data_IF_580649420115
#
_entry.id   IF_580649420115
#
_cell.length_a   1.000
_cell.length_b   1.000
_cell.length_c   1.000
_cell.angle_alpha   90.00
_cell.angle_beta   90.00
_cell.angle_gamma   90.00
#
_symmetry.space_group_name_H-M   'P 1'
#
loop_
_entity.id
_entity.type
_entity.pdbx_description
1 polymer ?
#
# COMPACT_ATOMS: atom_id res chain seq x y z
N UNK A 1 -13.98 -15.71 -4.63
CA UNK A 1 -14.41 -14.81 -3.74
C UNK A 1 -13.22 -13.97 -2.86
N UNK A 2 -13.89 -12.80 -2.17
CA UNK A 2 -12.81 -11.81 -1.64
C UNK A 2 -13.41 -11.39 -0.37
N UNK A 3 -12.86 -11.49 0.99
CA UNK A 3 -13.02 -11.02 1.60
C UNK A 3 -11.85 -10.09 2.74
N UNK A 4 -12.29 -9.15 3.52
CA UNK A 4 -11.19 -8.00 4.10
C UNK A 4 -11.39 -7.87 5.33
N UNK A 5 -10.32 -7.97 6.27
CA UNK A 5 -10.47 -7.59 7.72
C UNK A 5 -9.74 -6.05 8.10
N UNK A 6 -10.16 -5.30 8.67
CA UNK A 6 -9.34 -4.23 9.10
C UNK A 6 -9.93 -3.86 10.70
N UNK A 7 -9.27 -3.16 11.06
CA UNK A 7 -9.24 -2.92 12.76
C UNK A 7 -10.46 -1.70 12.57
N UNK A 8 -11.10 -0.77 11.91
CA UNK A 8 -12.08 0.13 11.82
C UNK A 8 -13.37 -0.55 11.35
N UNK A 9 -13.32 -1.19 10.36
CA UNK A 9 -14.52 -1.66 9.66
C UNK A 9 -14.74 -3.07 10.03
N UNK A 10 -13.63 -4.02 10.54
CA UNK A 10 -14.16 -5.39 10.71
C UNK A 10 -14.05 -6.29 9.75
N UNK A 11 -14.90 -7.60 9.94
CA UNK A 11 -14.91 -8.29 8.60
C UNK A 11 -15.85 -7.69 7.49
N UNK A 12 -15.25 -7.76 5.77
CA UNK A 12 -16.33 -7.39 4.84
C UNK A 12 -15.91 -8.58 3.81
N UNK A 13 -16.97 -8.69 3.37
CA UNK A 13 -17.61 -9.60 2.17
C UNK A 13 -17.71 -9.22 0.31
N UNK A 14 -16.62 -9.18 -0.28
CA UNK A 14 -16.29 -8.35 -1.37
C UNK A 14 -16.87 -6.92 -1.05
N UNK A 15 -16.35 -6.83 -0.27
CA UNK A 15 -16.81 -4.95 0.04
C UNK A 15 -17.49 -4.55 1.36
N UNK A 16 -18.83 -5.55 1.96
CA UNK A 16 -19.91 -5.33 2.40
C UNK A 16 -19.27 -5.73 3.63
N UNK A 17 -19.63 -4.75 4.73
CA UNK A 17 -19.56 -5.64 6.12
C UNK A 17 -20.41 -6.49 6.17
N UNK A 18 -20.15 -7.55 7.11
CA UNK A 18 -21.05 -8.40 7.67
C UNK A 18 -20.85 -8.24 9.13
N UNK A 19 -22.23 -8.83 10.19
CA UNK A 19 -22.53 -7.88 11.31
C UNK A 19 -20.72 -7.32 12.32
N UNK A 20 -21.28 -7.11 13.01
CA UNK A 20 -20.34 -6.26 14.01
C UNK A 20 -18.91 -7.21 14.95
N UNK A 21 -20.06 -8.40 15.19
CA UNK A 21 -19.15 -9.14 16.13
C UNK A 21 -17.69 -9.62 15.22
N UNK A 22 -17.83 -9.37 14.41
CA UNK A 22 -16.61 -9.82 13.96
C UNK A 22 -15.27 -8.61 13.16
N UNK A 23 -15.37 -7.76 14.84
CA UNK A 23 -14.15 -6.76 14.51
C UNK A 23 -12.94 -7.67 15.38
N UNK A 24 -13.08 -8.36 16.43
CA UNK A 24 -11.81 -9.53 16.65
C UNK A 24 -10.85 -10.17 15.73
N UNK A 25 -10.14 -9.84 15.43
CA UNK A 25 -8.54 -10.70 14.74
C UNK A 25 -9.19 -11.97 14.55
N UNK A 26 -9.33 -12.76 15.75
CA UNK A 26 -9.33 -14.00 16.05
C UNK A 26 -10.96 -14.93 15.09
N UNK A 27 -12.21 -13.91 15.05
CA UNK A 27 -13.30 -14.26 14.93
C UNK A 27 -12.93 -13.62 13.52
N UNK A 28 -12.26 -13.04 12.98
CA UNK A 28 -12.15 -12.70 11.41
C UNK A 28 -11.74 -13.56 10.76
N UNK A 29 -10.66 -14.26 11.55
CA UNK A 29 -10.13 -15.81 10.73
C UNK A 29 -10.54 -16.84 10.54
N UNK A 30 -11.74 -16.91 11.90
CA UNK A 30 -12.68 -18.21 11.70
C UNK A 30 -13.87 -18.19 10.84
N UNK A 31 -13.94 -17.04 10.61
CA UNK A 31 -15.43 -16.58 10.04
C UNK A 31 -14.73 -17.00 8.22
N UNK A 32 -14.07 -16.97 7.64
CA UNK A 32 -13.51 -16.80 6.38
C UNK A 32 -13.71 -18.63 6.05
N UNK A 33 -13.78 -19.64 6.80
CA UNK A 33 -13.98 -20.77 6.50
C UNK A 33 -15.78 -20.94 6.08
N UNK A 34 -16.54 -20.02 6.73
CA UNK A 34 -17.69 -20.01 5.58
C UNK A 34 -18.25 -19.78 4.48
N UNK A 35 -16.94 -19.05 3.93
CA UNK A 35 -16.90 -18.37 2.96
C UNK A 35 -16.73 -19.63 1.68
N UNK A 36 -15.78 -20.37 1.95
CA UNK A 36 -15.44 -21.65 1.41
C UNK A 36 -16.21 -22.06 0.99
N UNK A 37 -16.59 -22.87 -0.16
CA UNK A 37 -17.23 -23.88 -1.48
C UNK A 37 -16.10 -24.81 -1.97
N UNK A 38 -17.14 -25.63 -2.15
CA UNK A 38 -15.64 -26.95 -2.41
C UNK A 38 -15.32 -26.76 -3.87
N UNK A 39 -15.74 -25.70 -4.72
CA UNK A 39 -15.44 -25.63 -6.28
C UNK A 39 -14.75 -23.68 -6.28
N UNK A 40 -14.79 -23.45 -5.18
CA UNK A 40 -14.61 -21.47 -4.64
C UNK A 40 -13.30 -21.25 -3.97
N UNK A 41 -12.89 -20.52 -5.08
CA UNK A 41 -11.46 -19.57 -4.01
C UNK A 41 -11.84 -18.25 -3.52
N UNK A 42 -10.97 -18.50 -2.31
CA UNK A 42 -11.73 -17.34 -1.05
C UNK A 42 -10.16 -16.93 -1.08
N UNK A 43 -10.20 -15.79 -0.93
CA UNK A 43 -9.22 -14.25 -0.36
C UNK A 43 -9.33 -13.63 0.90
N UNK A 44 -8.92 -13.89 1.84
CA UNK A 44 -8.93 -13.22 3.02
C UNK A 44 -7.98 -12.22 3.05
N UNK A 45 -8.10 -10.85 2.88
CA UNK A 45 -7.31 -9.47 2.82
C UNK A 45 -6.83 -9.33 4.23
N UNK A 46 -6.11 -8.93 4.77
CA UNK A 46 -6.06 -9.12 6.62
C UNK A 46 -5.36 -7.38 6.57
N UNK A 47 -5.66 -6.34 6.13
CA UNK A 47 -5.10 -5.21 6.57
C UNK A 47 -4.25 -4.95 7.83
N UNK A 48 -3.23 -4.41 7.72
CA UNK A 48 -2.01 -3.84 9.46
C UNK A 48 -2.24 -5.03 10.24
N UNK A 49 -2.38 -6.14 10.12
CA UNK A 49 -2.40 -7.58 10.50
C UNK A 49 -1.27 -8.20 11.33
N UNK A 50 0.15 -7.81 10.97
CA UNK A 50 1.17 -8.00 11.18
C UNK A 50 0.96 -6.89 13.05
N UNK A 51 0.54 -6.19 13.18
CA UNK A 51 0.04 -5.61 14.51
C UNK A 51 -0.24 -6.79 15.71
N UNK A 52 -1.54 -8.00 15.19
CA UNK A 52 -1.12 -8.94 15.77
C UNK A 52 -0.08 -10.28 15.98
N UNK A 53 0.40 -10.25 15.15
CA UNK A 53 1.80 -11.18 15.55
C UNK A 53 2.32 -11.85 16.16
N UNK A 54 2.11 -11.09 17.32
CA UNK A 54 3.00 -11.25 18.67
C UNK A 54 2.52 -11.95 19.37
N UNK A 55 0.69 -12.00 19.46
CA UNK A 55 -0.12 -13.12 20.21
C UNK A 55 0.41 -14.82 19.73
N UNK A 56 0.33 -15.61 20.81
CA UNK A 56 0.15 -16.92 20.40
C UNK A 56 -0.91 -17.21 19.89
N UNK A 57 -1.90 -16.69 20.51
CA UNK A 57 -3.64 -17.37 20.18
C UNK A 57 -3.60 -16.73 18.39
N UNK A 58 -3.09 -15.95 18.01
CA UNK A 58 -3.38 -15.39 16.69
C UNK A 58 -2.11 -15.98 15.60
N UNK A 59 -0.93 -16.51 16.45
CA UNK A 59 -0.61 -17.10 15.56
C UNK A 59 -0.85 -18.52 15.39
N UNK A 60 -1.14 -19.23 16.59
CA UNK A 60 -1.37 -20.92 16.58
C UNK A 60 -2.78 -20.68 14.92
N UNK A 61 -3.83 -19.61 15.39
CA UNK A 61 -5.22 -19.26 14.15
C UNK A 61 -5.02 -19.02 12.92
N UNK A 62 -3.40 -18.55 12.34
CA UNK A 62 -3.15 -18.09 11.40
C UNK A 62 -2.41 -19.50 10.99
N UNK A 63 -1.34 -20.53 11.85
CA UNK A 63 -1.48 -21.67 11.37
C UNK A 63 -2.09 -22.36 10.55
N UNK A 64 -3.59 -22.57 11.76
CA UNK A 64 -4.38 -23.67 11.17
C UNK A 64 -4.65 -23.55 10.33
N UNK A 65 -5.60 -21.59 10.09
CA UNK A 65 -6.02 -20.90 8.79
C UNK A 65 -5.18 -21.55 7.41
N UNK A 66 -3.57 -21.72 7.52
CA UNK A 66 -3.04 -21.63 6.67
C UNK A 66 -3.12 -23.67 6.12
N UNK A 67 -3.43 -24.06 7.12
CA UNK A 67 -3.44 -25.57 6.85
C UNK A 67 -4.79 -26.05 6.30
N UNK A 68 -5.76 -25.45 7.10
CA UNK A 68 -6.75 -25.71 6.41
C UNK A 68 -7.42 -25.38 5.01
N UNK A 69 -6.79 -23.83 4.75
CA UNK A 69 -6.34 -22.97 3.88
C UNK A 69 -6.32 -24.31 2.39
N UNK A 70 -5.20 -25.36 2.62
CA UNK A 70 -5.01 -25.50 1.81
C UNK A 70 -5.83 -26.39 1.19
N UNK A 71 -6.88 -27.75 1.69
CA UNK A 71 -8.16 -28.11 1.76
C UNK A 71 -9.12 -27.76 0.91
N UNK A 72 -9.30 -26.49 1.45
CA UNK A 72 -10.96 -25.01 0.90
C UNK A 72 -10.44 -24.27 -0.03
N UNK A 73 -9.02 -24.65 -0.06
CA UNK A 73 -9.12 -23.07 -1.46
C UNK A 73 -9.23 -22.00 -0.41
N UNK A 74 -8.70 -21.90 0.41
CA UNK A 74 -8.45 -20.61 1.37
C UNK A 74 -7.41 -19.87 1.49
N UNK A 75 -6.51 -18.55 0.55
CA UNK A 75 -5.80 -17.74 1.12
C UNK A 75 -5.58 -16.56 1.84
N UNK A 76 -4.67 -16.77 2.67
CA UNK A 76 -4.47 -15.15 3.33
C UNK A 76 -3.41 -14.25 2.74
N UNK A 77 -3.83 -13.06 2.78
CA UNK A 77 -2.93 -12.03 2.37
C UNK A 77 -2.65 -11.16 3.54
N UNK A 78 -1.70 -10.89 3.70
CA UNK A 78 -1.15 -9.50 4.83
C UNK A 78 -0.90 -8.66 4.32
N UNK A 79 -1.64 -7.36 4.36
CA UNK A 79 -1.07 -6.35 3.62
C UNK A 79 -0.77 -5.58 4.54
N UNK A 80 0.69 -5.43 4.78
CA UNK A 80 1.40 -4.54 6.28
C UNK A 80 2.79 -3.33 5.90
N UNK A 81 2.92 -2.60 6.27
CA UNK A 81 3.68 -1.35 5.84
C UNK A 81 5.24 -2.06 5.77
N UNK A 82 5.46 -2.77 6.88
CA UNK A 82 6.37 -3.21 7.38
C UNK A 82 6.58 -5.00 7.56
N UNK A 83 7.07 -5.67 7.28
CA UNK A 83 7.22 -7.55 7.09
C UNK A 83 8.20 -7.51 8.25
N UNK A 84 7.49 -7.92 9.24
CA UNK A 84 7.79 -8.77 11.07
C UNK A 84 7.31 -10.01 11.21
N UNK A 85 7.41 -11.37 10.64
CA UNK A 85 7.25 -12.58 10.77
C UNK A 85 7.47 -12.84 11.99
N UNK A 86 7.05 -13.60 13.32
CA UNK A 86 6.82 -14.47 13.88
C UNK A 86 7.88 -15.85 13.31
N UNK A 87 9.15 -16.42 13.61
CA UNK A 87 9.57 -17.68 13.69
C UNK A 87 8.61 -18.57 12.91
N UNK A 88 7.59 -19.18 13.53
CA UNK A 88 6.76 -20.14 13.40
C UNK A 88 5.78 -19.41 12.24
N UNK A 89 5.80 -18.60 11.36
CA UNK A 89 4.86 -17.94 10.37
C UNK A 89 5.89 -18.20 9.61
N UNK A 90 7.80 -17.63 9.42
CA UNK A 90 8.07 -17.16 7.90
C UNK A 90 8.57 -18.15 7.07
N UNK A 91 8.22 -19.05 7.52
CA UNK A 91 8.69 -20.31 5.94
C UNK A 91 6.64 -20.36 5.38
N UNK A 92 6.06 -20.31 5.86
CA UNK A 92 4.40 -20.41 5.97
C UNK A 92 3.78 -19.03 4.99
N UNK A 93 4.70 -17.65 4.81
CA UNK A 93 3.90 -16.79 3.74
C UNK A 93 5.23 -16.49 2.86
N UNK A 94 4.69 -16.40 1.56
CA UNK A 94 5.46 -15.65 0.58
C UNK A 94 5.44 -14.17 0.62
N UNK A 95 6.70 -13.75 0.79
CA UNK A 95 6.64 -12.20 0.77
C UNK A 95 6.85 -11.57 -0.74
N UNK A 96 5.64 -10.47 -0.55
CA UNK A 96 5.66 -10.09 -1.93
C UNK A 96 5.85 -8.63 -1.63
N UNK A 97 7.08 -8.06 -2.24
CA UNK A 97 7.34 -6.72 -1.97
C UNK A 97 6.21 -5.63 -3.05
N UNK A 98 5.99 -4.65 -2.40
CA UNK A 98 5.50 -3.89 -3.59
C UNK A 98 6.39 -2.33 -3.76
N UNK A 99 6.94 -2.66 -5.39
CA UNK A 99 7.54 -1.82 -5.38
C UNK A 99 7.01 0.26 -5.41
N UNK A 100 7.81 1.33 -5.22
CA UNK A 100 7.64 2.40 -5.46
C UNK A 100 7.07 2.76 -6.95
N UNK A 101 6.08 3.09 -7.38
CA UNK A 101 5.80 3.58 -8.71
C UNK A 101 7.19 4.05 -9.76
N UNK A 102 6.99 3.55 -10.39
CA UNK A 102 7.74 3.80 -11.80
C UNK A 102 7.87 4.80 -12.53
N UNK A 103 8.78 5.57 -13.55
CA UNK A 103 8.55 6.69 -14.24
C UNK A 103 7.15 6.81 -15.25
N UNK A 104 7.00 5.27 -15.81
CA UNK A 104 5.48 5.37 -16.33
C UNK A 104 4.47 5.43 -15.47
N UNK A 105 4.32 5.08 -14.03
CA UNK A 105 3.18 5.18 -12.75
C UNK A 105 2.95 6.30 -12.45
N UNK A 106 4.70 7.32 -11.87
CA UNK A 106 4.90 8.50 -12.23
C UNK A 106 3.89 9.46 -13.03
N UNK A 107 4.23 9.41 -14.42
CA UNK A 107 3.77 10.16 -15.42
C UNK A 107 2.20 9.50 -15.69
N UNK A 108 1.96 8.40 -15.20
CA UNK A 108 0.47 8.25 -14.88
C UNK A 108 -0.31 9.11 -14.35
N UNK A 109 0.30 8.89 -12.98
CA UNK A 109 -0.20 9.74 -11.74
C UNK A 109 -0.23 11.28 -12.24
N UNK A 110 1.12 11.53 -12.74
CA UNK A 110 1.07 13.46 -13.17
C UNK A 110 -0.37 14.29 -14.06
N UNK A 111 -0.08 12.72 -15.52
CA UNK A 111 -1.71 12.95 -15.84
C UNK A 111 -3.22 12.88 -15.44
N UNK A 112 -3.15 11.88 -14.58
CA UNK A 112 -4.59 12.13 -13.75
C UNK A 112 -4.60 13.28 -12.73
N UNK A 113 -3.71 13.54 -11.99
CA UNK A 113 -3.24 15.08 -11.55
C UNK A 113 -4.03 16.40 -12.38
N UNK A 114 -3.03 16.44 -13.62
CA UNK A 114 -3.36 17.69 -14.60
C UNK A 114 -4.57 17.17 -15.29
N UNK A 115 -5.44 18.11 -15.14
CA UNK A 115 -6.76 17.90 -15.18
C UNK A 115 -6.24 19.25 -17.43
N UNK A 116 -5.87 20.18 -16.97
CA UNK A 116 -5.96 20.80 -18.49
C UNK A 116 -4.38 20.83 -19.45
N UNK A 117 -4.34 20.39 -20.45
CA UNK A 117 -3.24 20.51 -21.17
C UNK A 117 -1.99 21.47 -20.51
N UNK A 118 -2.35 22.64 -20.28
CA UNK A 118 -0.89 23.50 -19.69
C UNK A 118 -0.97 23.27 -18.55
N UNK A 119 -1.29 22.70 -17.52
CA UNK A 119 -0.93 21.61 -16.37
C UNK A 119 0.41 20.84 -16.24
N UNK A 120 0.19 19.93 -17.34
CA UNK A 120 1.62 19.18 -17.69
C UNK A 120 2.59 20.03 -18.47
N UNK A 121 3.79 19.75 -17.93
CA UNK A 121 4.83 20.28 -18.46
C UNK A 121 5.42 19.65 -19.69
N UNK A 122 6.19 20.67 -20.74
CA UNK A 122 6.36 20.35 -22.18
C UNK A 122 7.41 18.64 -21.96
N UNK A 123 7.53 18.26 -23.02
CA UNK A 123 8.27 16.93 -23.09
C UNK A 123 10.06 16.94 -22.69
N UNK A 124 10.51 18.33 -23.03
CA UNK A 124 11.50 18.25 -22.60
C UNK A 124 11.86 18.39 -20.78
N UNK A 125 10.62 19.27 -20.06
CA UNK A 125 10.54 19.61 -18.85
C UNK A 125 10.29 18.67 -18.29
N UNK A 126 9.33 17.76 -18.80
CA UNK A 126 8.37 16.34 -18.11
C UNK A 126 9.70 15.40 -17.84
N UNK A 127 10.75 15.29 -18.47
CA UNK A 127 11.57 14.10 -17.80
C UNK A 127 12.07 14.78 -16.61
N UNK A 128 12.43 15.82 -16.45
CA UNK A 128 13.25 16.40 -15.17
C UNK A 128 12.21 16.70 -13.87
N UNK A 129 10.49 16.57 -14.24
CA UNK A 129 9.16 16.27 -13.07
C UNK A 129 9.50 14.86 -12.54
N UNK A 130 9.83 13.79 -13.45
CA UNK A 130 9.78 12.38 -13.43
C UNK A 130 11.06 12.39 -12.23
N UNK A 131 12.34 12.73 -12.88
CA UNK A 131 13.36 12.33 -11.88
C UNK A 131 12.85 13.04 -10.68
N UNK A 132 12.73 14.38 -10.23
CA UNK A 132 12.45 14.38 -9.19
C UNK A 132 11.36 13.80 -8.28
N UNK A 133 10.48 13.13 -9.02
CA UNK A 133 9.39 12.71 -8.08
C UNK A 133 9.84 10.86 -8.21
N UNK A 134 11.08 10.79 -8.94
CA UNK A 134 11.28 9.18 -8.55
C UNK A 134 11.78 8.91 -6.90
N UNK A 135 11.54 7.79 -6.24
CA UNK A 135 11.23 7.42 -5.06
C UNK A 135 10.29 8.08 -4.13
N UNK A 136 9.50 8.65 -4.01
CA UNK A 136 7.76 9.19 -3.72
C UNK A 136 7.23 7.98 -3.88
N UNK A 137 6.42 7.48 -2.99
CA UNK A 137 5.25 6.74 -3.23
C UNK A 137 4.23 7.74 -3.91
N UNK A 138 3.43 6.27 -4.29
CA UNK A 138 2.12 6.74 -5.25
C UNK A 138 1.59 8.63 -4.77
N UNK A 139 0.95 8.66 -3.31
CA UNK A 139 0.52 9.29 -2.85
C UNK A 139 1.38 10.08 -2.07
N UNK A 140 3.13 10.22 -2.08
CA UNK A 140 3.41 11.37 -2.13
C UNK A 140 3.59 12.15 -3.22
N UNK A 141 3.56 11.38 -4.44
CA UNK A 141 3.58 11.94 -5.62
C UNK A 141 2.46 12.52 -6.12
N UNK A 142 1.28 12.11 -5.65
CA UNK A 142 -0.04 12.86 -5.80
C UNK A 142 -0.19 13.95 -5.44
N UNK A 143 -0.01 14.03 -4.04
CA UNK A 143 0.20 15.38 -3.08
C UNK A 143 1.38 16.35 -3.82
N UNK A 144 2.47 15.92 -3.86
CA UNK A 144 3.70 16.85 -4.30
C UNK A 144 2.82 17.46 -6.02
N UNK A 145 2.28 16.90 -6.98
CA UNK A 145 1.83 17.45 -8.13
C UNK A 145 0.76 18.41 -8.07
N UNK A 146 0.15 18.02 -6.84
CA UNK A 146 -1.45 18.79 -6.34
C UNK A 146 -0.67 20.29 -6.16
N UNK A 147 0.03 19.98 -4.94
CA UNK A 147 0.49 21.29 -4.35
C UNK A 147 1.69 21.95 -5.35
N UNK A 148 1.84 21.38 -6.61
CA UNK A 148 2.58 22.39 -7.79
C UNK A 148 1.87 23.01 -8.61
N UNK A 149 0.86 21.98 -9.11
CA UNK A 149 -0.21 22.93 -9.22
C UNK A 149 -1.09 24.16 -8.73
N UNK A 150 -1.12 23.98 -7.38
CA UNK A 150 -2.20 25.17 -6.69
C UNK A 150 -1.20 26.15 -6.73
N UNK A 151 0.38 26.31 -6.77
CA UNK A 151 1.23 27.08 -6.72
C UNK A 151 1.85 27.81 -7.98
N UNK A 152 2.01 26.96 -8.59
CA UNK A 152 2.50 27.47 -10.34
C UNK A 152 1.23 27.35 -11.10
N UNK A 153 0.21 26.99 -11.25
CA UNK A 153 -0.88 26.40 -12.01
C UNK A 153 -0.24 25.66 -13.52
N UNK A 154 1.13 24.72 -12.96
CA UNK A 154 1.80 23.96 -13.51
C UNK A 154 2.43 22.91 -12.75
N UNK A 155 2.77 21.66 -13.23
CA UNK A 155 3.58 20.72 -12.63
C UNK A 155 5.17 21.16 -13.01
N UNK A 156 5.93 20.89 -11.92
CA UNK A 156 7.13 21.72 -12.02
C UNK A 156 8.09 20.98 -11.23
N UNK A 157 9.59 20.83 -11.40
CA UNK A 157 10.49 19.64 -10.54
C UNK A 157 10.95 20.38 -9.32
N UNK A 158 11.07 21.84 -9.68
CA UNK A 158 11.18 22.80 -8.31
C UNK A 158 10.36 22.51 -7.50
N UNK A 159 8.85 22.23 -7.73
CA UNK A 159 8.22 22.52 -5.98
C UNK A 159 7.82 20.81 -5.69
N UNK A 160 8.34 19.59 -6.64
CA UNK A 160 8.55 18.34 -6.33
C UNK A 160 9.66 18.63 -5.29
N UNK A 161 11.08 19.33 -6.03
CA UNK A 161 12.15 19.03 -5.45
C UNK A 161 11.93 19.38 -3.63
N UNK A 162 11.73 20.68 -3.68
CA UNK A 162 11.74 21.74 -2.23
C UNK A 162 10.55 20.86 -1.43
N UNK A 163 9.27 19.55 -1.75
CA UNK A 163 9.07 19.27 -1.24
C UNK A 163 9.84 17.86 -0.77
N UNK A 164 10.18 17.26 -1.14
CA UNK A 164 11.49 16.52 -1.35
C UNK A 164 11.63 16.66 0.00
N UNK A 165 12.71 17.64 -0.42
CA UNK A 165 13.76 18.08 0.34
C UNK A 165 13.05 18.40 2.14
N UNK A 166 12.01 18.94 2.42
CA UNK A 166 11.36 18.92 3.58
C UNK A 166 10.75 17.41 3.93
N UNK A 167 10.67 16.65 3.34
CA UNK A 167 10.55 14.77 3.27
C UNK A 167 11.26 14.79 4.60
N UNK A 168 12.66 14.88 3.31
CA UNK A 168 13.79 14.30 4.15
C UNK A 168 14.65 14.78 5.50
N UNK A 169 14.31 16.37 5.60
CA UNK A 169 14.74 17.28 6.80
C UNK A 169 13.86 16.70 7.87
N UNK A 170 12.36 16.42 7.31
CA UNK A 170 11.81 15.55 8.47
C UNK A 170 12.05 14.15 8.93
N UNK A 171 12.78 13.19 8.10
CA UNK A 171 12.70 11.88 8.53
C UNK A 171 14.48 11.79 9.43
N UNK A 172 15.05 12.90 9.59
CA UNK A 172 16.04 13.27 10.08
C UNK A 172 17.25 12.61 9.26
N UNK A 173 17.27 11.89 7.93
CA UNK A 173 18.28 10.84 7.31
C UNK A 173 19.11 11.25 6.40
N UNK A 174 18.93 12.75 6.19
CA UNK A 174 20.02 13.46 5.21
C UNK A 174 19.55 14.98 4.38
N UNK A 175 20.70 15.82 4.30
CA UNK A 175 20.49 17.22 3.58
C UNK A 175 20.81 17.25 2.06
N UNK A 176 20.23 16.79 1.62
CA UNK A 176 19.78 17.39 -0.29
C UNK A 176 20.74 18.21 -0.33
N UNK A 177 21.97 18.06 -1.15
CA UNK A 177 22.82 19.47 -1.79
C UNK A 177 22.45 19.21 -2.92
N UNK A 178 21.63 20.48 -3.73
CA UNK A 178 21.67 20.48 -5.58
C UNK A 178 22.73 20.85 -5.70
N UNK A 179 23.35 19.71 -6.92
CA UNK A 179 24.56 20.50 -7.53
C UNK A 179 24.08 21.58 -8.93
N UNK A 180 25.04 22.54 -8.06
CA UNK A 180 24.99 23.63 -9.45
C UNK A 180 25.64 23.53 -10.14
N UNK A 181 25.61 22.41 -11.14
CA UNK A 181 26.74 22.24 -12.52
C UNK A 181 26.44 23.29 -13.52
N UNK A 182 27.93 24.51 -13.63
CA UNK A 182 28.31 25.77 -14.47
C UNK A 182 28.42 24.66 -16.25
#
# INVERSE_FOLDING_TARGET
QWASWDLEQGFQVAGQPVEQELRDPLSALRAVNSLATPDGTVLLVLRNFHRFLQSAEIIEAVTRQILLGRQNRTFLVILAPVVQLPVELEKLFAILEHDLPGREQLLSIAQEIATEPSELPDQAELAAVLDAAAGLTRIEAENAYSLSLIRHQRITSAAIWELKQGMLRKSGLLELYQGQED
#
